data_IF_646776235944
#
_entry.id   IF_646776235944
#
_cell.length_a   1.000
_cell.length_b   1.000
_cell.length_c   1.000
_cell.angle_alpha   90.00
_cell.angle_beta   90.00
_cell.angle_gamma   90.00
#
_symmetry.space_group_name_H-M   'P 1'
#
loop_
_entity.id
_entity.type
_entity.pdbx_description
1 polymer ?
#
# COMPACT_ATOMS: atom_id res chain seq x y z
N UNK A 1 6.81 -27.79 30.15
CA UNK A 1 6.78 -27.81 28.50
C UNK A 1 8.05 -26.65 27.86
N UNK A 2 8.91 -26.87 26.79
CA UNK A 2 9.78 -26.25 26.67
C UNK A 2 8.69 -24.93 25.42
N UNK A 3 9.24 -23.90 25.07
CA UNK A 3 9.16 -23.07 24.20
C UNK A 3 10.00 -23.13 22.63
N UNK A 4 9.40 -23.20 21.59
CA UNK A 4 9.89 -23.31 20.33
C UNK A 4 10.70 -21.55 20.12
N UNK A 5 11.42 -21.13 20.59
CA UNK A 5 11.72 -19.21 19.67
C UNK A 5 12.73 -19.24 19.46
N UNK A 6 12.97 -18.59 18.49
CA UNK A 6 14.24 -17.12 18.46
C UNK A 6 13.92 -16.03 18.83
N UNK A 7 14.40 -15.14 19.66
CA UNK A 7 14.67 -13.56 19.96
C UNK A 7 15.55 -12.89 19.84
N UNK A 8 15.24 -11.74 20.02
CA UNK A 8 16.01 -10.17 19.94
C UNK A 8 15.36 -9.07 20.64
N UNK A 9 15.94 -8.77 21.49
CA UNK A 9 15.64 -7.37 22.12
C UNK A 9 16.10 -6.11 22.08
N UNK A 10 15.58 -5.57 21.10
CA UNK A 10 16.26 -3.69 20.98
C UNK A 10 15.36 -2.78 21.88
N UNK A 11 16.22 -1.49 22.27
CA UNK A 11 15.97 -0.43 22.40
C UNK A 11 14.97 0.50 21.73
N UNK A 12 13.53 1.03 21.82
CA UNK A 12 13.04 1.76 21.39
C UNK A 12 12.66 2.72 21.72
N UNK A 13 11.58 3.79 21.21
CA UNK A 13 10.90 4.98 21.95
C UNK A 13 9.66 4.17 22.36
N UNK A 14 9.26 5.04 23.59
CA UNK A 14 7.84 4.68 24.53
C UNK A 14 6.91 5.72 23.35
N UNK A 15 5.75 5.16 23.47
CA UNK A 15 4.57 6.13 22.91
C UNK A 15 4.91 6.48 21.45
N UNK A 16 5.20 5.19 21.00
CA UNK A 16 5.64 5.91 19.11
C UNK A 16 5.56 4.36 18.75
N UNK A 17 4.68 4.74 17.17
CA UNK A 17 4.49 3.77 16.38
C UNK A 17 5.30 2.89 15.74
N UNK A 18 5.21 1.30 15.94
CA UNK A 18 6.46 0.42 15.12
C UNK A 18 5.48 -0.23 14.57
N UNK A 19 6.07 -1.00 13.46
CA UNK A 19 5.46 -2.38 12.33
C UNK A 19 6.94 -3.31 13.11
N UNK A 20 6.16 -4.00 13.20
CA UNK A 20 6.97 -5.72 13.04
C UNK A 20 6.54 -6.69 12.39
N UNK A 21 7.61 -6.84 11.35
CA UNK A 21 7.20 -8.20 10.49
C UNK A 21 8.20 -9.19 10.38
N UNK A 22 7.80 -10.42 9.04
CA UNK A 22 8.64 -11.41 9.37
C UNK A 22 8.20 -12.23 8.22
N UNK A 23 9.10 -12.92 7.57
CA UNK A 23 8.99 -13.92 6.19
C UNK A 23 8.68 -14.85 7.00
N UNK A 24 7.71 -15.96 6.93
CA UNK A 24 7.19 -17.73 7.14
C UNK A 24 6.63 -18.09 6.37
N UNK A 25 7.19 -19.52 6.49
CA UNK A 25 6.81 -20.52 5.09
C UNK A 25 6.27 -21.98 6.02
N UNK A 26 5.20 -22.36 5.73
CA UNK A 26 5.04 -23.46 6.70
C UNK A 26 6.06 -24.73 6.13
N UNK A 27 6.61 -25.73 7.74
CA UNK A 27 7.30 -26.48 7.21
C UNK A 27 6.01 -28.00 7.55
N UNK A 28 6.67 -28.67 8.53
CA UNK A 28 5.63 -29.46 9.05
C UNK A 28 4.56 -29.18 9.89
N UNK A 29 4.76 -27.80 10.71
CA UNK A 29 3.84 -26.97 11.23
C UNK A 29 3.56 -25.79 10.12
N UNK A 30 1.81 -25.53 10.56
CA UNK A 30 1.38 -24.77 9.84
C UNK A 30 1.14 -23.27 10.45
N UNK A 31 1.51 -23.22 11.54
CA UNK A 31 1.50 -22.34 12.12
C UNK A 31 2.39 -21.45 12.67
N UNK A 32 2.89 -20.04 12.72
CA UNK A 32 3.53 -19.12 13.33
C UNK A 32 3.02 -18.44 14.54
N UNK A 33 3.90 -18.05 15.50
CA UNK A 33 3.16 -17.14 16.03
C UNK A 33 4.62 -16.38 16.40
N UNK A 34 4.27 -15.12 17.23
CA UNK A 34 5.17 -13.75 17.47
C UNK A 34 4.18 -13.39 19.12
N UNK A 35 5.80 -13.28 20.18
CA UNK A 35 5.26 -12.21 21.11
C UNK A 35 6.00 -11.31 21.06
N UNK A 36 5.55 -10.10 21.19
CA UNK A 36 5.73 -8.73 21.32
C UNK A 36 5.89 -7.97 22.30
N UNK A 37 6.76 -7.66 23.57
CA UNK A 37 6.71 -7.25 24.66
C UNK A 37 5.90 -5.90 24.41
N UNK A 38 6.36 -5.00 23.93
CA UNK A 38 5.76 -3.73 24.38
C UNK A 38 5.09 -2.82 23.15
N UNK A 39 4.48 -4.30 22.27
CA UNK A 39 3.41 -4.01 21.14
C UNK A 39 2.09 -5.03 20.89
N UNK A 40 1.86 -5.24 22.22
CA UNK A 40 0.70 -6.06 22.16
C UNK A 40 0.50 -7.71 22.74
N UNK A 41 1.63 -8.06 22.75
CA UNK A 41 1.67 -9.03 23.32
C UNK A 41 1.55 -10.38 22.26
N UNK A 42 0.79 -11.44 21.81
CA UNK A 42 0.84 -12.54 21.14
C UNK A 42 0.16 -12.61 20.33
N UNK A 43 0.57 -12.67 19.03
CA UNK A 43 -0.23 -12.95 17.63
C UNK A 43 0.20 -13.82 17.03
N UNK A 44 -0.28 -14.62 16.07
CA UNK A 44 -0.53 -15.69 15.42
C UNK A 44 -1.08 -15.64 14.17
N UNK A 45 -0.39 -16.84 13.43
CA UNK A 45 -0.95 -16.51 11.55
C UNK A 45 -1.13 -18.52 11.01
N UNK A 46 -1.95 -18.51 10.52
CA UNK A 46 -1.95 -20.04 9.72
C UNK A 46 -1.39 -19.89 8.20
N UNK A 47 -0.32 -20.32 8.13
CA UNK A 47 0.43 -20.40 6.72
C UNK A 47 0.02 -21.03 6.27
N UNK A 48 -1.04 -22.26 5.88
CA UNK A 48 -1.59 -22.95 5.62
C UNK A 48 -2.59 -22.52 4.31
N UNK A 49 -3.24 -21.69 5.20
CA UNK A 49 -4.64 -21.01 4.40
C UNK A 49 -4.30 -19.14 4.36
N UNK A 50 -3.34 -18.86 4.79
CA UNK A 50 -2.78 -17.46 4.61
C UNK A 50 -3.49 -16.46 5.61
N UNK A 51 -3.88 -16.88 6.46
CA UNK A 51 -5.35 -15.90 7.28
C UNK A 51 -4.34 -15.66 8.74
N UNK A 52 -4.61 -14.64 9.45
CA UNK A 52 -4.27 -14.50 10.68
C UNK A 52 -5.11 -15.07 11.80
N UNK A 53 -4.94 -15.19 12.73
CA UNK A 53 -5.58 -16.25 13.96
C UNK A 53 -5.64 -15.05 14.83
N UNK A 54 -4.98 -14.52 15.32
CA UNK A 54 -4.98 -13.60 16.48
C UNK A 54 -4.30 -12.37 15.97
N UNK A 55 -4.36 -11.41 16.78
CA UNK A 55 -4.06 -9.83 16.89
C UNK A 55 -4.77 -8.78 16.34
N UNK A 56 -5.00 -7.81 17.12
CA UNK A 56 -5.63 -6.58 16.47
C UNK A 56 -4.32 -6.05 15.76
N UNK A 57 -4.62 -5.50 14.28
CA UNK A 57 -3.44 -5.02 14.07
C UNK A 57 -2.77 -5.22 13.11
N UNK A 58 -2.69 -7.62 12.98
CA UNK A 58 -2.17 -7.73 12.62
C UNK A 58 -2.59 -7.59 10.90
N UNK A 59 -1.17 -7.90 10.27
CA UNK A 59 -1.73 -8.62 8.72
C UNK A 59 -0.57 -10.15 8.39
N UNK A 60 -0.76 -10.34 6.78
CA UNK A 60 -0.82 -11.21 6.55
C UNK A 60 -0.65 -10.96 4.80
N UNK A 61 0.51 -11.10 4.05
CA UNK A 61 0.40 -11.00 2.51
C UNK A 61 1.26 -12.41 2.12
N UNK A 62 0.43 -12.36 0.95
CA UNK A 62 1.08 -13.62 0.35
C UNK A 62 2.43 -13.72 -0.87
N UNK A 63 3.15 -13.85 -0.26
CA UNK A 63 4.25 -13.71 -1.30
C UNK A 63 4.93 -14.57 -2.31
N UNK A 64 4.20 -15.57 -2.62
CA UNK A 64 4.32 -16.59 -2.98
C UNK A 64 5.42 -17.82 -3.14
N UNK A 65 5.07 -18.90 -3.48
CA UNK A 65 6.13 -20.25 -3.12
C UNK A 65 5.29 -20.61 -1.64
N UNK A 66 4.28 -20.55 -1.39
CA UNK A 66 4.12 -20.68 0.14
C UNK A 66 4.76 -19.66 1.09
N UNK A 67 5.72 -18.53 0.67
CA UNK A 67 5.92 -17.73 1.94
C UNK A 67 4.97 -16.56 1.78
N UNK A 68 4.70 -16.44 3.14
CA UNK A 68 4.11 -15.22 3.88
C UNK A 68 4.45 -13.91 4.57
N UNK A 69 4.26 -12.91 5.10
CA UNK A 69 4.82 -11.80 5.29
C UNK A 69 4.05 -11.73 6.32
N UNK A 70 4.40 -12.18 7.44
CA UNK A 70 3.25 -11.98 8.83
C UNK A 70 3.58 -10.79 9.57
N UNK A 71 2.82 -9.94 9.90
CA UNK A 71 3.42 -8.42 11.06
C UNK A 71 2.24 -8.08 11.53
N UNK A 72 2.42 -6.73 12.22
CA UNK A 72 1.70 -6.61 13.46
C UNK A 72 2.27 -4.65 13.57
N UNK A 73 1.13 -3.56 13.32
CA UNK A 73 1.38 -2.68 13.38
C UNK A 73 0.97 -1.78 15.20
N UNK A 74 1.58 -1.43 15.82
CA UNK A 74 1.06 -1.25 17.25
C UNK A 74 2.15 0.16 18.12
N UNK A 75 1.99 1.19 18.71
CA UNK A 75 2.15 2.13 19.19
C UNK A 75 2.51 1.36 20.49
N UNK A 76 3.86 1.63 20.80
CA UNK A 76 4.44 1.04 21.54
C UNK A 76 4.23 1.80 23.43
N UNK A 77 4.66 0.84 24.36
CA UNK A 77 3.95 0.92 25.77
C UNK A 77 5.00 0.84 26.64
N UNK A 78 6.89 0.85 25.79
CA UNK A 78 7.65 1.02 26.45
C UNK A 78 8.75 1.09 25.69
N UNK A 79 9.98 1.50 26.53
CA UNK A 79 11.34 1.46 26.11
C UNK A 79 11.84 0.53 25.73
N UNK A 80 11.91 -0.99 25.95
CA UNK A 80 12.41 -2.38 25.61
C UNK A 80 11.22 -2.94 25.04
N UNK A 81 11.83 -3.53 23.82
CA UNK A 81 11.01 -4.51 22.81
C UNK A 81 11.77 -5.61 23.24
N UNK A 82 10.94 -6.98 23.24
CA UNK A 82 11.32 -8.35 22.88
C UNK A 82 10.85 -8.85 21.98
N UNK A 83 10.61 -9.06 20.68
CA UNK A 83 10.72 -9.92 19.76
C UNK A 83 10.58 -11.40 19.95
N UNK A 84 10.12 -12.19 19.64
CA UNK A 84 10.04 -13.47 19.87
C UNK A 84 9.24 -14.08 19.05
N UNK A 85 9.93 -15.08 17.90
CA UNK A 85 8.88 -15.59 16.81
C UNK A 85 8.93 -17.53 17.17
N UNK A 86 8.32 -18.01 17.58
CA UNK A 86 7.80 -19.32 17.54
C UNK A 86 6.63 -19.74 16.17
N UNK A 87 7.91 -21.15 16.20
CA UNK A 87 7.17 -22.34 15.38
C UNK A 87 6.03 -22.58 16.62
N UNK A 88 4.92 -23.19 15.92
CA UNK A 88 2.99 -23.48 16.68
C UNK A 88 2.74 -24.46 16.03
N UNK A 89 2.25 -25.24 17.20
CA UNK A 89 1.96 -26.78 16.64
C UNK A 89 0.57 -26.19 16.27
N UNK A 90 -0.63 -25.47 17.28
CA UNK A 90 -1.44 -25.01 17.12
C UNK A 90 -1.91 -23.53 17.15
N UNK A 91 -3.49 -23.87 16.55
CA UNK A 91 -3.89 -22.52 16.18
C UNK A 91 -4.55 -21.46 17.38
N UNK A 92 -4.90 -21.88 18.48
CA UNK A 92 -5.13 -21.52 19.52
C UNK A 92 -4.45 -20.25 20.69
N UNK A 93 -3.25 -20.44 19.93
CA UNK A 93 -2.13 -19.21 20.34
C UNK A 93 -1.26 -20.01 21.25
N UNK A 94 -1.42 -21.59 21.31
CA UNK A 94 -0.47 -22.43 22.53
C UNK A 94 0.87 -22.40 21.85
N UNK A 95 1.80 -21.90 22.68
CA UNK A 95 3.34 -21.67 22.15
C UNK A 95 4.13 -22.80 22.86
N UNK A 96 3.62 -23.36 23.52
CA UNK A 96 4.40 -24.53 24.93
C UNK A 96 3.56 -25.70 24.15
N UNK A 97 4.48 -26.81 23.70
CA UNK A 97 4.70 -28.12 23.37
C UNK A 97 6.05 -28.76 23.69
N UNK A 98 5.52 -30.23 23.71
CA UNK A 98 6.69 -30.64 23.04
C UNK A 98 7.24 -30.94 21.90
N UNK A 99 8.48 -30.89 21.46
CA UNK A 99 8.96 -30.77 19.85
C UNK A 99 9.04 -32.11 19.64
N UNK A 100 9.39 -32.74 18.66
CA UNK A 100 10.12 -34.05 17.87
C UNK A 100 10.99 -33.63 17.77
N UNK A 101 12.18 -32.33 17.73
CA UNK A 101 13.44 -32.20 17.21
C UNK A 101 13.91 -32.24 15.54
N UNK A 102 12.74 -32.15 15.00
CA UNK A 102 12.42 -32.40 13.43
C UNK A 102 11.83 -31.72 12.53
N UNK A 103 10.25 -31.63 13.54
CA UNK A 103 9.07 -30.36 12.87
C UNK A 103 9.62 -28.77 13.05
N UNK A 104 9.14 -27.94 12.01
CA UNK A 104 9.10 -26.53 12.25
C UNK A 104 8.49 -26.01 11.27
N UNK A 105 8.81 -24.29 11.32
CA UNK A 105 8.46 -23.82 10.24
C UNK A 105 9.30 -23.05 9.33
N UNK A 106 9.65 -22.73 8.18
CA UNK A 106 10.83 -21.64 7.61
C UNK A 106 10.65 -20.16 8.00
N UNK A 107 11.58 -19.46 8.48
CA UNK A 107 11.56 -17.95 8.70
C UNK A 107 12.76 -17.17 8.15
N UNK A 108 12.46 -15.97 7.79
CA UNK A 108 13.28 -14.91 7.41
C UNK A 108 12.76 -13.61 7.54
N UNK A 109 14.02 -12.61 7.26
CA UNK A 109 14.04 -11.47 7.18
C UNK A 109 12.97 -10.42 8.17
N UNK A 110 13.09 -11.16 9.34
CA UNK A 110 12.37 -10.14 10.41
C UNK A 110 12.59 -8.66 10.79
N UNK A 111 12.21 -7.92 10.73
CA UNK A 111 12.46 -6.39 10.61
C UNK A 111 11.58 -5.69 11.59
N UNK A 112 11.97 -4.51 12.25
CA UNK A 112 11.27 -3.46 13.24
C UNK A 112 11.62 -2.20 12.68
N UNK A 113 10.91 -1.56 12.21
CA UNK A 113 10.84 -0.05 11.59
C UNK A 113 9.71 0.67 12.67
N UNK A 114 10.37 1.81 12.94
CA UNK A 114 9.35 2.86 13.10
C UNK A 114 8.55 3.66 12.57
N UNK A 115 7.16 3.65 12.52
CA UNK A 115 6.41 3.85 11.78
C UNK A 115 4.69 2.68 12.18
N UNK A 116 3.58 3.33 11.89
CA UNK A 116 2.27 2.73 11.36
C UNK A 116 1.91 1.91 10.66
N UNK A 117 3.06 1.30 9.91
CA UNK A 117 3.11 0.38 8.84
C UNK A 117 4.23 -0.79 8.39
N UNK A 118 4.23 -1.88 7.56
CA UNK A 118 5.50 -2.64 7.69
C UNK A 118 5.94 -1.76 5.90
N UNK A 119 7.43 -1.37 5.68
CA UNK A 119 7.77 -0.95 4.52
C UNK A 119 8.25 -2.18 3.82
N UNK A 120 8.79 -2.22 2.86
CA UNK A 120 9.44 -3.06 1.88
C UNK A 120 10.60 -3.71 2.84
N UNK A 121 11.25 -4.95 2.24
CA UNK A 121 11.90 -5.50 3.41
C UNK A 121 13.90 -5.02 3.35
N UNK A 122 14.58 -4.60 4.09
CA UNK A 122 15.71 -4.25 4.23
C UNK A 122 16.77 -5.25 4.56
N UNK A 123 17.93 -6.04 3.80
CA UNK A 123 18.85 -6.33 4.74
C UNK A 123 19.21 -5.25 5.23
N UNK A 124 19.75 -5.60 6.59
CA UNK A 124 20.68 -4.86 7.73
C UNK A 124 21.65 -4.99 7.49
N UNK A 125 22.39 -6.19 7.51
CA UNK A 125 24.17 -6.72 7.67
C UNK A 125 24.32 -6.34 9.33
N UNK A 126 23.48 -6.65 10.43
CA UNK A 126 23.88 -6.56 11.57
C UNK A 126 24.29 -4.66 12.52
N UNK A 127 23.36 -3.64 11.23
CA UNK A 127 23.70 -2.18 11.49
C UNK A 127 22.32 -2.22 11.33
N UNK A 128 21.69 -0.59 12.25
CA UNK A 128 20.50 0.15 11.62
C UNK A 128 20.40 0.75 10.25
N UNK A 129 19.70 0.69 9.78
CA UNK A 129 19.40 1.31 8.42
C UNK A 129 18.55 2.44 8.09
N UNK A 130 18.36 3.90 7.69
CA UNK A 130 17.46 3.96 7.57
C UNK A 130 17.04 4.16 6.07
N UNK A 131 15.96 3.80 5.65
CA UNK A 131 14.97 4.26 4.22
C UNK A 131 15.46 5.97 3.92
N UNK A 132 16.21 5.88 2.56
CA UNK A 132 16.36 7.05 2.34
C UNK A 132 14.83 7.19 1.42
N UNK A 133 14.33 8.80 1.23
CA UNK A 133 13.31 8.57 0.32
C UNK A 133 13.64 8.70 -1.26
N UNK A 134 12.56 7.53 -1.30
CA UNK A 134 12.82 7.28 -3.23
C UNK A 134 12.42 8.73 -3.79
N UNK A 135 12.83 8.81 -4.81
CA UNK A 135 12.98 9.68 -5.70
C UNK A 135 12.73 8.99 -6.80
N UNK A 136 11.92 10.02 -7.92
CA UNK A 136 11.53 9.18 -9.09
C UNK A 136 12.25 10.72 -10.18
N UNK A 137 13.32 10.94 -10.12
CA UNK A 137 13.53 12.00 -11.14
C UNK A 137 13.90 11.54 -12.84
N UNK A 138 13.52 12.18 -13.57
CA UNK A 138 13.35 12.03 -15.42
C UNK A 138 12.24 11.15 -15.66
N UNK A 139 11.54 10.61 -14.71
CA UNK A 139 10.16 9.74 -15.26
C UNK A 139 9.26 10.33 -16.27
N UNK A 140 9.63 10.55 -17.30
CA UNK A 140 9.35 11.44 -18.21
C UNK A 140 9.32 12.78 -18.50
N UNK A 141 8.95 13.13 -19.34
CA UNK A 141 9.42 14.86 -19.66
C UNK A 141 8.29 15.41 -20.93
N UNK A 142 8.47 16.51 -21.17
CA UNK A 142 7.45 16.98 -22.34
C UNK A 142 7.11 16.29 -24.00
N UNK A 143 8.10 15.39 -23.93
CA UNK A 143 8.25 14.64 -25.48
C UNK A 143 7.39 13.44 -24.82
N UNK A 144 7.33 12.88 -23.81
CA UNK A 144 6.12 11.88 -23.25
C UNK A 144 5.05 12.04 -22.97
N UNK A 145 4.30 13.57 -22.09
CA UNK A 145 3.68 13.67 -21.61
C UNK A 145 2.45 14.62 -22.68
N UNK A 146 1.21 14.52 -23.03
CA UNK A 146 0.88 15.12 -23.91
C UNK A 146 -0.28 16.30 -23.05
N UNK A 147 -0.02 17.69 -23.66
CA UNK A 147 -0.78 18.69 -22.90
C UNK A 147 -2.27 18.82 -22.54
N UNK A 148 -2.85 18.18 -24.19
CA UNK A 148 -3.94 18.11 -24.45
C UNK A 148 -5.26 16.70 -24.25
N UNK A 149 -4.38 15.87 -24.15
CA UNK A 149 -5.13 14.41 -23.33
C UNK A 149 -4.49 13.68 -22.82
N UNK A 150 -5.24 12.61 -22.50
CA UNK A 150 -4.42 11.74 -21.79
C UNK A 150 -4.74 11.00 -20.65
N UNK A 151 -4.00 9.76 -20.46
CA UNK A 151 -4.87 9.24 -19.19
C UNK A 151 -3.61 8.79 -18.17
N UNK A 152 -3.93 8.92 -16.95
CA UNK A 152 -2.90 8.23 -15.61
C UNK A 152 -3.80 7.72 -15.12
N UNK A 153 -2.80 6.66 -15.26
CA UNK A 153 -3.49 4.81 -14.33
C UNK A 153 -2.88 4.66 -13.37
N UNK A 154 -3.38 4.31 -12.31
CA UNK A 154 -2.24 3.30 -11.30
C UNK A 154 -2.95 2.70 -10.33
N UNK A 155 -2.75 1.22 -10.18
CA UNK A 155 -2.97 0.27 -8.87
C UNK A 155 -2.20 0.00 -7.89
N UNK A 156 -3.12 0.98 -7.40
CA UNK A 156 -2.72 1.59 -5.88
C UNK A 156 -3.37 1.21 -4.60
N UNK A 157 -2.98 1.13 -3.46
CA UNK A 157 -3.08 0.56 -1.65
C UNK A 157 -2.40 1.75 -1.11
N UNK A 158 -2.83 2.76 -0.28
CA UNK A 158 -2.64 3.46 0.84
C UNK A 158 -2.41 2.19 2.08
N UNK A 159 -0.56 2.63 2.71
CA UNK A 159 -0.28 1.71 3.71
C UNK A 159 -1.25 1.82 4.78
N UNK A 160 -1.84 3.11 5.23
CA UNK A 160 -3.20 3.05 6.39
C UNK A 160 -3.78 4.22 5.85
N UNK A 161 -5.13 4.31 6.92
CA UNK A 161 -5.83 5.40 6.71
C UNK A 161 -5.00 6.34 7.60
N UNK A 162 -5.24 7.91 7.09
CA UNK A 162 -4.93 9.34 7.97
C UNK A 162 -3.58 9.33 7.38
N UNK A 163 -2.71 10.29 7.74
CA UNK A 163 -1.62 10.80 7.64
C UNK A 163 -1.24 11.80 6.35
N UNK A 164 -2.41 12.27 6.05
CA UNK A 164 -2.19 13.23 4.27
C UNK A 164 -2.84 12.71 3.52
N UNK A 165 -2.72 13.40 2.50
CA UNK A 165 -2.98 12.72 1.11
C UNK A 165 -2.09 11.63 0.52
N UNK A 166 -2.45 10.96 -0.48
CA UNK A 166 -1.50 10.22 -1.25
C UNK A 166 -1.76 9.94 -2.31
N UNK A 167 -1.06 11.19 -3.25
CA UNK A 167 -1.07 11.43 -4.62
C UNK A 167 -0.49 10.80 -5.45
N UNK A 168 -0.33 10.55 -6.60
CA UNK A 168 0.45 10.54 -8.06
C UNK A 168 -0.38 11.82 -8.86
N UNK A 169 1.09 12.88 -9.70
CA UNK A 169 0.76 13.98 -10.06
C UNK A 169 1.47 13.70 -11.71
N UNK A 170 0.51 14.05 -12.77
CA UNK A 170 0.96 14.94 -13.84
C UNK A 170 1.09 16.35 -13.57
N UNK A 171 2.29 16.98 -13.83
CA UNK A 171 2.09 18.81 -13.59
C UNK A 171 3.14 19.26 -14.80
N UNK A 172 2.79 20.37 -14.73
CA UNK A 172 3.85 21.28 -15.67
C UNK A 172 5.23 21.65 -14.63
N UNK A 173 5.07 21.42 -13.66
CA UNK A 173 7.12 22.00 -12.79
C UNK A 173 6.39 23.17 -11.96
N UNK A 174 6.27 23.68 -12.80
CA UNK A 174 6.61 25.58 -12.39
C UNK A 174 5.39 25.94 -12.37
N UNK A 175 4.30 26.25 -12.49
CA UNK A 175 3.06 27.07 -12.11
C UNK A 175 2.01 26.75 -11.18
N UNK A 176 1.97 25.53 -11.20
CA UNK A 176 1.02 24.08 -10.14
C UNK A 176 -0.58 24.89 -11.44
N UNK A 177 -0.46 25.68 -12.20
CA UNK A 177 -2.24 25.81 -13.12
C UNK A 177 -1.80 24.80 -14.29
N UNK A 178 -1.17 23.87 -14.34
CA UNK A 178 -1.75 22.20 -14.65
C UNK A 178 -1.07 21.62 -14.23
N UNK A 179 -2.51 20.47 -13.63
CA UNK A 179 -1.86 19.09 -13.57
C UNK A 179 -2.57 18.19 -13.56
N UNK A 180 -2.51 17.17 -13.36
CA UNK A 180 -3.82 16.03 -13.12
C UNK A 180 -3.11 15.24 -12.00
N UNK A 181 -4.46 14.69 -11.32
CA UNK A 181 -4.06 14.19 -9.77
C UNK A 181 -4.92 12.69 -9.71
N UNK A 182 -4.07 11.77 -9.46
CA UNK A 182 -4.72 10.81 -8.86
C UNK A 182 -4.32 10.17 -7.31
N UNK A 183 -5.21 9.64 -6.74
CA UNK A 183 -4.69 9.22 -5.34
C UNK A 183 -6.20 8.60 -3.60
N UNK A 184 -6.01 9.05 -2.92
CA UNK A 184 -6.56 8.63 -1.98
C UNK A 184 -6.30 10.12 -0.75
N UNK A 185 -8.09 10.20 -0.54
CA UNK A 185 -7.89 11.51 0.95
C UNK A 185 -7.22 11.14 1.76
N UNK A 186 -6.41 12.28 2.54
CA UNK A 186 -6.27 11.95 3.73
C UNK A 186 -6.49 11.84 5.00
N UNK A 187 -8.08 11.71 5.65
CA UNK A 187 -8.62 11.29 6.95
C UNK A 187 -10.18 10.53 6.22
N UNK A 188 -10.26 10.17 5.24
CA UNK A 188 -11.64 9.62 4.51
C UNK A 188 -11.21 8.29 4.06
N UNK A 189 -12.35 7.65 3.57
CA UNK A 189 -12.52 6.29 2.72
C UNK A 189 -12.78 6.85 1.23
N UNK A 190 -11.92 7.86 0.78
CA UNK A 190 -12.36 8.09 -0.65
C UNK A 190 -11.49 8.03 -1.49
N UNK A 191 -11.71 8.39 -2.79
CA UNK A 191 -10.66 8.42 -3.87
C UNK A 191 -10.32 10.01 -4.34
N UNK A 192 -9.15 10.24 -4.30
CA UNK A 192 -8.72 11.63 -4.82
C UNK A 192 -8.53 11.92 -6.31
N UNK A 193 -8.98 12.84 -6.58
CA UNK A 193 -9.16 12.98 -8.32
C UNK A 193 -8.99 14.75 -8.46
N UNK A 194 -8.62 14.93 -9.39
CA UNK A 194 -8.27 16.64 -9.38
C UNK A 194 -7.99 16.85 -11.38
N UNK A 195 -7.84 17.50 -11.53
CA UNK A 195 -7.50 18.16 -13.17
C UNK A 195 -7.59 19.84 -13.27
N UNK A 196 -6.82 20.44 -13.41
CA UNK A 196 -6.17 21.36 -13.37
C UNK A 196 -5.98 22.11 -14.76
N UNK A 197 -6.26 22.85 -15.57
CA UNK A 197 -6.02 23.38 -16.67
C UNK A 197 -6.05 24.98 -16.84
N UNK A 198 -5.09 26.02 -16.96
CA UNK A 198 -5.37 27.34 -17.02
C UNK A 198 -5.82 27.83 -15.62
N UNK A 199 -6.11 27.53 -14.44
CA UNK A 199 -6.77 27.68 -13.81
C UNK A 199 -8.02 27.03 -13.44
N UNK A 200 -8.95 26.70 -14.42
CA UNK A 200 -9.88 25.69 -14.16
C UNK A 200 -9.90 24.23 -13.51
N UNK A 201 -10.81 23.83 -12.53
CA UNK A 201 -10.60 22.77 -11.64
C UNK A 201 -11.70 22.42 -12.03
N UNK A 202 -11.60 20.63 -13.08
CA UNK A 202 -12.45 19.78 -12.94
C UNK A 202 -12.38 19.12 -11.63
N UNK A 203 -13.39 17.94 -11.41
CA UNK A 203 -14.20 17.34 -10.54
C UNK A 203 -13.24 18.29 -8.64
N UNK A 204 -14.45 18.54 -8.53
CA UNK A 204 -14.74 18.77 -7.26
C UNK A 204 -15.48 18.37 -5.92
N UNK A 205 -15.55 17.32 -6.90
CA UNK A 205 -16.24 16.36 -5.21
C UNK A 205 -15.64 15.26 -5.19
N UNK A 206 -15.61 14.93 -3.89
CA UNK A 206 -14.59 13.78 -3.17
C UNK A 206 -15.42 12.74 -2.82
N UNK A 207 -16.74 12.44 -2.95
CA UNK A 207 -17.63 11.79 -2.22
C UNK A 207 -17.61 10.05 -2.39
N UNK A 208 -16.39 9.92 -3.12
CA UNK A 208 -16.44 8.41 -3.58
C UNK A 208 -15.71 7.23 -2.75
N UNK A 209 -16.80 6.48 -2.11
CA UNK A 209 -15.85 5.29 -1.15
C UNK A 209 -15.23 4.14 -1.84
N UNK A 210 -13.69 4.49 -1.04
CA UNK A 210 -13.15 3.06 -0.85
C UNK A 210 -12.18 2.59 -0.47
N UNK A 211 -11.84 1.49 -0.26
CA UNK A 211 -11.01 0.77 0.75
C UNK A 211 -9.80 1.61 0.50
N UNK A 212 -9.07 2.43 0.75
CA UNK A 212 -8.02 2.97 0.60
C UNK A 212 -6.15 1.82 1.15
N UNK A 213 -6.75 1.11 1.98
CA UNK A 213 -5.97 -0.27 1.98
C UNK A 213 -5.80 -1.38 1.30
N UNK A 214 -6.70 -1.22 0.43
CA UNK A 214 -7.05 -2.39 -0.28
C UNK A 214 -6.55 -1.64 -1.95
N UNK A 215 -5.73 -2.75 -2.83
CA UNK A 215 -5.37 -2.32 -3.85
C UNK A 215 -6.35 -2.22 -4.33
N UNK A 216 -6.78 -0.64 -5.26
CA UNK A 216 -7.25 -0.17 -6.01
C UNK A 216 -6.78 0.42 -7.88
N UNK A 217 -7.72 -0.04 -9.01
CA UNK A 217 -7.36 0.21 -9.64
C UNK A 217 -8.13 1.51 -10.12
N UNK A 218 -7.05 2.97 -10.56
CA UNK A 218 -7.62 4.12 -10.96
C UNK A 218 -7.30 4.88 -12.15
N UNK A 219 -8.09 5.42 -12.73
CA UNK A 219 -7.92 6.19 -13.83
C UNK A 219 -8.53 7.59 -13.51
N UNK A 220 -7.41 8.07 -14.39
CA UNK A 220 -8.41 9.25 -14.99
C UNK A 220 -8.13 9.69 -16.54
N UNK A 221 -9.41 9.58 -16.92
CA UNK A 221 -9.04 10.81 -18.24
C UNK A 221 -9.00 12.45 -18.27
N UNK A 222 -7.59 12.94 -18.97
CA UNK A 222 -8.32 13.94 -18.94
C UNK A 222 -7.92 14.37 -20.87
N UNK A 223 -9.04 15.38 -21.02
CA UNK A 223 -9.66 16.12 -22.39
C UNK A 223 -10.58 17.24 -22.50
N UNK A 224 -10.04 17.91 -23.37
CA UNK A 224 -11.08 18.97 -22.73
C UNK A 224 -12.72 18.70 -23.67
N UNK A 225 -13.05 18.89 -22.79
CA UNK A 225 -14.82 18.66 -22.65
C UNK A 225 -14.91 17.30 -23.24
N UNK A 226 -14.09 16.59 -22.78
CA UNK A 226 -14.57 14.69 -22.40
C UNK A 226 -13.42 14.07 -21.36
N UNK A 227 -13.74 15.05 -20.34
CA UNK A 227 -12.65 14.20 -19.05
C UNK A 227 -13.53 13.17 -18.12
N UNK A 228 -12.98 12.29 -17.84
CA UNK A 228 -13.54 10.92 -16.75
C UNK A 228 -12.70 10.35 -16.00
N UNK A 229 -13.42 10.03 -14.68
CA UNK A 229 -12.68 9.11 -13.76
C UNK A 229 -13.18 8.13 -13.22
N UNK A 230 -12.47 6.71 -13.05
CA UNK A 230 -12.88 5.15 -13.32
C UNK A 230 -11.76 4.57 -11.88
N UNK A 231 -12.70 3.94 -11.43
CA UNK A 231 -12.42 3.05 -9.93
C UNK A 231 -12.92 1.79 -10.13
N UNK A 232 -11.75 1.09 -10.05
CA UNK A 232 -12.01 -0.44 -10.32
C UNK A 232 -13.16 -1.33 -11.49
N UNK A 233 -13.30 -0.55 -12.51
CA UNK A 233 -14.10 -0.81 -13.53
C UNK A 233 -15.48 -0.04 -13.42
N UNK A 234 -15.85 1.15 -13.26
CA UNK A 234 -16.69 1.85 -13.00
C UNK A 234 -16.47 3.32 -13.38
N UNK A 235 -17.26 3.95 -13.82
CA UNK A 235 -16.94 5.50 -14.20
C UNK A 235 -17.76 6.08 -12.69
N UNK A 236 -16.77 7.09 -12.28
CA UNK A 236 -17.35 7.47 -10.68
C UNK A 236 -17.67 9.09 -11.11
N UNK A 237 -16.83 9.81 -12.18
CA UNK A 237 -17.84 11.20 -12.37
C UNK A 237 -17.09 11.00 -13.92
N UNK A 238 -17.84 12.55 -14.34
CA UNK A 238 -17.20 13.18 -15.28
C UNK A 238 -17.27 14.44 -15.70
N UNK A 239 -16.88 14.94 -16.85
CA UNK A 239 -16.86 16.08 -16.75
C UNK A 239 -16.51 16.50 -18.35
N UNK A 240 -18.02 17.73 -18.60
CA UNK A 240 -17.67 18.37 -20.49
C UNK A 240 -17.23 19.57 -20.40
N UNK A 241 -16.57 20.25 -19.01
CA UNK A 241 -16.08 21.67 -19.36
C UNK A 241 -14.91 21.74 -20.05
N UNK A 242 -14.99 22.60 -20.98
CA UNK A 242 -13.91 22.83 -21.95
C UNK A 242 -12.85 24.13 -21.32
N UNK A 243 -11.12 23.71 -21.19
CA UNK A 243 -10.35 24.04 -20.97
C UNK A 243 -9.72 24.26 -22.00
N UNK A 244 -8.73 25.22 -22.23
CA UNK A 244 -7.75 25.46 -23.00
C UNK A 244 -6.00 24.62 -22.66
N UNK A 245 -5.50 23.95 -23.23
CA UNK A 245 -4.21 23.43 -22.41
C UNK A 245 -3.12 24.09 -22.72
N UNK A 246 -2.97 25.22 -21.37
CA UNK A 246 -1.45 25.96 -21.23
C UNK A 246 -0.13 25.56 -20.99
N UNK A 247 -0.03 24.30 -20.51
CA UNK A 247 1.23 24.02 -19.88
C UNK A 247 2.28 22.69 -20.81
N UNK A 248 3.20 23.15 -20.48
CA UNK A 248 4.00 21.62 -20.82
C UNK A 248 4.06 21.05 -19.20
N UNK A 249 3.39 20.02 -19.68
CA UNK A 249 3.35 18.66 -18.72
C UNK A 249 4.79 18.00 -19.11
N UNK A 250 5.47 18.34 -17.73
CA UNK A 250 6.94 17.76 -18.08
C UNK A 250 7.24 16.65 -16.63
N UNK A 251 6.60 16.37 -16.01
CA UNK A 251 6.97 15.87 -14.51
C UNK A 251 5.98 14.77 -13.90
N UNK A 252 6.07 13.74 -13.37
CA UNK A 252 5.57 12.97 -12.83
C UNK A 252 5.68 12.59 -11.47
N UNK A 253 5.42 12.93 -10.51
CA UNK A 253 5.49 12.95 -9.41
C UNK A 253 4.37 11.87 -8.57
N UNK A 254 5.56 11.43 -7.15
CA UNK A 254 4.70 10.50 -6.12
C UNK A 254 4.49 11.52 -4.99
N UNK A 255 3.97 12.47 -5.36
CA UNK A 255 3.27 13.56 -4.34
C UNK A 255 2.09 14.79 -5.09
N UNK A 256 1.37 15.57 -4.72
CA UNK A 256 1.16 16.61 -4.75
C UNK A 256 2.11 17.29 -5.62
N UNK A 257 1.73 17.84 -6.63
CA UNK A 257 2.18 18.59 -7.64
C UNK A 257 3.08 19.63 -7.26
N UNK A 258 3.13 20.84 -5.98
CA UNK A 258 3.61 21.62 -5.13
C UNK A 258 4.60 21.25 -4.17
N UNK A 259 5.07 19.83 -3.80
CA UNK A 259 5.14 18.75 -3.25
C UNK A 259 4.53 18.95 -1.67
N UNK A 260 5.20 18.35 -1.03
CA UNK A 260 3.90 17.49 0.05
C UNK A 260 2.83 16.87 -0.31
N UNK A 261 2.23 16.08 0.52
CA UNK A 261 1.31 15.39 0.61
C UNK A 261 1.74 14.14 -0.54
N UNK A 262 3.06 13.69 0.32
CA UNK A 262 3.80 12.11 -0.31
C UNK A 262 2.50 11.28 -0.63
N UNK A 263 3.15 10.32 -1.86
CA UNK A 263 2.30 8.95 -1.85
C UNK A 263 3.36 7.84 -0.73
N UNK A 264 2.30 7.73 0.57
CA UNK A 264 2.78 6.76 1.55
C UNK A 264 2.09 5.16 0.80
N UNK A 265 2.26 4.73 0.35
CA UNK A 265 1.48 3.69 -0.02
C UNK A 265 2.12 2.53 -1.13
N UNK A 266 1.53 1.92 -1.72
CA UNK A 266 2.01 0.39 -2.32
C UNK A 266 1.79 0.72 -3.89
N UNK A 267 2.53 0.05 -4.69
CA UNK A 267 1.93 0.70 -6.23
C UNK A 267 2.31 -0.65 -7.08
N UNK A 268 1.16 -1.45 -7.51
CA UNK A 268 1.56 -2.71 -8.35
C UNK A 268 1.51 -1.92 -9.94
N UNK A 269 1.14 -1.40 -10.27
CA UNK A 269 1.05 -0.44 -11.44
C UNK A 269 0.79 0.94 -11.41
N UNK A 270 1.25 1.57 -12.65
CA UNK A 270 1.65 2.68 -13.22
C UNK A 270 1.68 2.55 -14.70
N UNK A 271 0.63 3.79 -15.46
CA UNK A 271 0.40 3.81 -16.77
C UNK A 271 0.20 5.31 -17.16
N UNK A 272 0.69 5.03 -17.82
CA UNK A 272 0.49 6.86 -18.82
C UNK A 272 0.45 6.69 -20.34
N UNK A 273 -1.31 6.87 -20.50
CA UNK A 273 -1.41 7.24 -22.48
C UNK A 273 -1.51 8.54 -22.76
N UNK A 274 -1.08 8.59 -23.80
CA UNK A 274 -0.38 10.05 -24.11
C UNK A 274 -1.90 10.25 -24.88
N UNK A 275 -3.04 9.61 -25.26
CA UNK A 275 -4.28 9.80 -26.06
C UNK A 275 -5.22 9.73 -25.15
N UNK A 276 -6.27 10.25 -25.16
CA UNK A 276 -7.47 9.87 -24.34
C UNK A 276 -8.11 8.44 -24.96
N UNK A 277 -8.37 7.50 -24.24
CA UNK A 277 -8.94 6.14 -24.25
C UNK A 277 -10.53 6.13 -24.06
N UNK A 278 -11.16 5.57 -24.75
CA UNK A 278 -12.87 5.20 -24.89
C UNK A 278 -13.56 4.72 -23.55
N UNK A 279 -14.63 5.06 -23.28
CA UNK A 279 -14.92 4.39 -21.84
C UNK A 279 -15.03 3.43 -21.58
N UNK A 280 -15.37 2.22 -23.15
CA UNK A 280 -14.64 1.19 -22.83
C UNK A 280 -13.49 0.37 -22.25
N UNK A 281 -12.31 1.23 -23.04
CA UNK A 281 -11.13 1.11 -22.69
C UNK A 281 -10.51 0.91 -21.15
N UNK A 282 -11.36 3.01 -20.46
CA UNK A 282 -11.25 2.74 -18.83
C UNK A 282 -11.39 1.50 -18.27
N UNK A 283 -12.53 1.30 -18.42
CA UNK A 283 -13.79 0.43 -17.97
C UNK A 283 -13.11 -1.15 -17.35
N UNK A 284 -12.35 -1.33 -18.69
CA UNK A 284 -11.59 -2.67 -19.04
C UNK A 284 -10.22 -2.36 -18.37
N UNK A 285 -9.66 -1.38 -18.16
CA UNK A 285 -8.45 -0.73 -17.76
C UNK A 285 -8.32 -1.13 -16.06
N UNK A 286 -9.48 -0.57 -15.91
CA UNK A 286 -9.59 -0.37 -13.92
C UNK A 286 -10.10 -1.22 -13.68
N UNK A 287 -11.02 -2.87 -14.89
CA UNK A 287 -11.32 -3.73 -14.30
C UNK A 287 -10.56 -4.52 -13.64
N UNK A 288 -11.47 -5.49 -12.89
CA UNK A 288 -10.53 -6.85 -11.84
C UNK A 288 -10.75 -8.20 -13.11
N UNK A 289 -9.58 -8.77 -13.67
CA UNK A 289 -9.68 -9.73 -14.49
C UNK A 289 -10.68 -10.88 -14.44
N UNK A 290 -10.83 -11.04 -12.73
CA UNK A 290 -11.32 -12.28 -12.40
C UNK A 290 -11.86 -12.44 -10.96
N UNK A 291 -12.81 -12.74 -10.86
CA UNK A 291 -13.61 -12.94 -8.70
C UNK A 291 -12.07 -13.31 -8.16
N UNK A 292 -11.34 -13.93 -8.62
CA UNK A 292 -10.40 -14.08 -7.56
C UNK A 292 -9.31 -12.90 -7.58
N UNK A 293 -9.45 -12.24 -8.34
CA UNK A 293 -8.06 -11.20 -8.43
C UNK A 293 -8.83 -10.13 -7.94
N UNK A 294 -10.31 -9.50 -8.17
CA UNK A 294 -11.41 -9.04 -6.99
C UNK A 294 -11.20 -9.25 -5.55
N UNK A 295 -11.17 -10.24 -5.22
CA UNK A 295 -11.50 -10.89 -3.50
C UNK A 295 -10.02 -10.68 -3.29
N UNK A 296 -8.74 -10.95 -4.05
CA UNK A 296 -7.83 -10.55 -3.52
C UNK A 296 -7.16 -9.22 -3.32
N UNK A 297 -7.49 -8.23 -3.99
CA UNK A 297 -7.10 -7.14 -4.03
C UNK A 297 -7.77 -6.29 -3.08
N UNK A 298 -9.39 -6.33 -3.33
CA UNK A 298 -9.79 -5.90 -2.01
C UNK A 298 -10.20 -6.45 -0.87
N UNK A 299 -9.12 -7.44 -0.91
CA UNK A 299 -9.47 -8.15 1.03
C UNK A 299 -10.86 -8.60 1.16
N UNK A 300 -11.47 -8.85 0.27
CA UNK A 300 -12.13 -9.32 0.63
C UNK A 300 -12.58 -10.83 1.03
N UNK A 301 -13.16 -11.51 1.96
CA UNK A 301 -13.03 -12.29 2.85
C UNK A 301 -13.87 -13.35 1.43
N UNK A 302 -13.56 -14.52 1.32
CA UNK A 302 -14.41 -15.50 0.43
C UNK A 302 -15.64 -16.29 1.43
N UNK A 303 -16.94 -15.69 0.87
CA UNK A 303 -17.94 -16.37 1.13
C UNK A 303 -18.03 -18.09 1.13
#
# INVERSE_FOLDING_TARGET
TPNHYIRKTVSISNLTDYSYSFFAKKGEYNFVSTYVSALGGVYSWDLENGVVLFGINAFIENYGNGWYRCGLNATSSSTSLSCRIYASKYSDRNISFQGDGTSGVYIFGAQLEQGSYATSYIPTNGSIIQRAAETCNGSGNSEVFNDSQGVLFANMAANSYGGGYKLISLTDSTSGNSFVSIGMMSNTTQSYKQIRFGGINLFTNFNDPIDQTSFNKIAIKYKSGDSSFYVNGFEIDSSSVTYTPSANMSEFKFSYFQDGDDFYGKTKEIGYYDTALTDAELETLTSYRSLNEMVTELNLNAL
#
